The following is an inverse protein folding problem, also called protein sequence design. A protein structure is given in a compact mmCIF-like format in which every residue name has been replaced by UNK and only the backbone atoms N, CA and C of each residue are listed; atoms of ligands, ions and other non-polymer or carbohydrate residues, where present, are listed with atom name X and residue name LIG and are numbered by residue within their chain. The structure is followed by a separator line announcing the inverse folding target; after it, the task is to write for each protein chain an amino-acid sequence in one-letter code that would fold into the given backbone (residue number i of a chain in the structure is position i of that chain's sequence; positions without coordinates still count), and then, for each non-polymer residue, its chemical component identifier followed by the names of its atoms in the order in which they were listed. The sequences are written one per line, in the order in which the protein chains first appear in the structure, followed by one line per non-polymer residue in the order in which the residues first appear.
data_IF_872643275998
#
_entry.id   IF_872643275998
#
_cell.length_a   1.000
_cell.length_b   1.000
_cell.length_c   1.000
_cell.angle_alpha   90.00
_cell.angle_beta   90.00
_cell.angle_gamma   90.00
#
_symmetry.space_group_name_H-M   'P 1'
#
loop_
_entity.id
_entity.type
_entity.pdbx_description
1 polymer ?
#
# COMPACT_ATOMS: atom_id res chain seq x y z
N UNK A 1 12.62 -7.17 -22.39
CA UNK A 1 11.40 -6.65 -21.04
C UNK A 1 12.06 -6.73 -20.11
N UNK A 2 11.13 -5.36 -19.30
CA UNK A 2 11.35 -5.33 -17.74
C UNK A 2 10.86 -5.73 -16.78
N UNK A 3 11.37 -6.57 -15.97
CA UNK A 3 10.63 -7.21 -15.29
C UNK A 3 10.90 -6.63 -13.75
N UNK A 4 10.47 -7.01 -12.37
CA UNK A 4 10.74 -6.61 -10.83
C UNK A 4 10.32 -8.30 -10.56
N UNK A 5 11.68 -8.88 -9.84
CA UNK A 5 11.38 -9.78 -8.63
C UNK A 5 11.89 -9.90 -7.18
N UNK A 6 10.96 -9.93 -6.55
CA UNK A 6 10.55 -9.26 -4.88
C UNK A 6 10.70 -11.09 -4.37
N UNK A 7 11.93 -10.50 -3.31
CA UNK A 7 11.88 -12.23 -2.70
C UNK A 7 11.84 -12.02 -1.27
N UNK A 8 11.33 -13.00 -0.53
CA UNK A 8 11.47 -12.80 0.93
C UNK A 8 11.48 -14.61 1.27
N UNK A 9 12.80 -14.60 2.26
CA UNK A 9 12.99 -15.66 2.77
C UNK A 9 13.74 -15.98 3.96
N UNK A 10 14.22 -17.09 4.62
CA UNK A 10 14.93 -17.01 6.43
C UNK A 10 16.49 -16.59 5.01
N UNK A 11 17.18 -15.34 5.58
CA UNK A 11 18.70 -15.83 5.47
C UNK A 11 19.78 -16.36 5.87
N UNK A 12 21.12 -16.74 4.62
CA UNK A 12 21.56 -17.71 4.75
C UNK A 12 22.78 -17.51 3.57
N UNK A 13 23.64 -17.58 3.34
CA UNK A 13 24.98 -17.32 2.29
C UNK A 13 24.22 -18.55 0.73
N UNK A 14 24.73 -16.92 0.18
CA UNK A 14 24.55 -17.71 -1.24
C UNK A 14 23.53 -17.07 -2.05
N UNK A 15 22.11 -16.63 -1.15
CA UNK A 15 20.80 -15.97 -2.18
C UNK A 15 21.16 -15.26 -3.31
N UNK A 16 22.13 -14.30 -2.79
CA UNK A 16 22.43 -12.60 -3.82
C UNK A 16 22.89 -13.62 -5.05
N UNK A 17 23.82 -14.20 -4.98
CA UNK A 17 24.91 -15.48 -5.83
C UNK A 17 23.38 -16.12 -6.73
N UNK A 18 22.92 -16.68 -6.41
CA UNK A 18 22.01 -17.53 -6.55
C UNK A 18 21.04 -16.53 -7.57
N UNK A 19 20.33 -15.60 -6.84
CA UNK A 19 19.43 -14.83 -7.36
C UNK A 19 19.94 -14.21 -9.11
N UNK A 20 20.94 -13.56 -8.79
CA UNK A 20 22.03 -12.93 -10.13
C UNK A 20 22.52 -13.85 -10.76
N UNK A 21 22.75 -15.00 -10.71
CA UNK A 21 22.86 -16.49 -11.50
C UNK A 21 21.80 -16.62 -12.53
N UNK A 22 20.80 -16.81 -12.02
CA UNK A 22 19.68 -16.92 -12.19
C UNK A 22 18.70 -15.89 -13.52
N UNK A 23 19.32 -14.75 -12.87
CA UNK A 23 18.78 -13.31 -14.07
C UNK A 23 19.64 -13.49 -15.14
N UNK A 24 20.92 -14.24 -14.31
CA UNK A 24 21.92 -14.43 -15.79
C UNK A 24 21.62 -15.27 -16.68
N UNK A 25 21.25 -16.66 -16.11
CA UNK A 25 20.82 -17.62 -16.90
C UNK A 25 19.34 -17.56 -17.91
N UNK A 26 18.88 -16.52 -17.91
CA UNK A 26 17.52 -15.91 -18.72
C UNK A 26 17.93 -14.75 -19.30
N UNK A 27 19.34 -14.54 -19.39
CA UNK A 27 19.67 -13.10 -20.42
C UNK A 27 19.52 -12.02 -19.57
N UNK A 28 19.60 -12.48 -18.38
CA UNK A 28 18.86 -10.74 -18.24
C UNK A 28 19.96 -9.89 -17.50
N UNK A 29 19.92 -8.70 -17.48
CA UNK A 29 20.44 -7.62 -17.11
C UNK A 29 20.03 -6.67 -16.14
N UNK A 30 20.34 -6.67 -14.85
CA UNK A 30 20.29 -5.78 -13.71
C UNK A 30 20.09 -4.27 -13.93
N UNK A 31 19.26 -3.79 -13.62
CA UNK A 31 18.86 -2.34 -13.43
C UNK A 31 19.44 -1.34 -12.24
N UNK A 32 18.21 -2.60 -11.46
CA UNK A 32 18.13 -1.72 -9.60
C UNK A 32 17.95 -3.19 -8.77
N UNK A 33 18.80 -3.16 -8.15
CA UNK A 33 18.88 -4.13 -6.63
C UNK A 33 19.29 -3.73 -5.67
N UNK A 34 18.49 -3.74 -4.26
CA UNK A 34 18.05 -3.26 -3.30
C UNK A 34 17.92 -5.01 -2.29
N UNK A 35 18.66 -4.81 -1.10
CA UNK A 35 18.72 -5.48 -0.44
C UNK A 35 18.22 -5.69 0.85
N UNK A 36 18.21 -6.63 1.97
CA UNK A 36 18.26 -5.90 3.55
C UNK A 36 18.06 -7.29 4.16
N UNK A 37 18.53 -7.57 5.54
CA UNK A 37 18.56 -8.58 6.62
C UNK A 37 17.74 -7.45 7.57
N UNK A 38 17.02 -8.27 8.28
CA UNK A 38 16.42 -7.93 9.32
C UNK A 38 17.45 -8.93 10.44
N UNK A 39 18.04 -8.38 11.01
CA UNK A 39 18.87 -9.28 12.29
C UNK A 39 17.98 -10.06 13.14
N UNK A 40 16.82 -9.45 13.99
CA UNK A 40 16.02 -9.86 14.66
C UNK A 40 15.15 -10.99 14.35
N UNK A 41 14.62 -10.91 12.90
CA UNK A 41 14.02 -12.38 12.53
C UNK A 41 14.97 -13.43 11.95
N UNK A 42 15.79 -12.78 11.37
CA UNK A 42 16.51 -13.43 10.42
C UNK A 42 15.91 -13.75 9.08
N UNK A 43 15.28 -12.00 8.54
CA UNK A 43 14.03 -12.25 7.23
C UNK A 43 14.92 -11.73 6.39
N UNK A 44 15.31 -12.19 5.04
CA UNK A 44 16.24 -11.44 4.23
C UNK A 44 15.30 -11.16 2.85
N UNK A 45 15.14 -9.85 2.60
CA UNK A 45 14.34 -9.39 1.44
C UNK A 45 15.36 -8.52 0.14
N UNK A 46 14.72 -8.85 -0.55
CA UNK A 46 15.71 -8.57 -2.02
C UNK A 46 14.27 -7.80 -2.99
N UNK A 47 14.47 -6.74 -3.70
CA UNK A 47 14.02 -6.13 -4.45
C UNK A 47 14.65 -6.03 -5.66
N UNK A 48 14.42 -6.88 -6.86
CA UNK A 48 15.50 -6.17 -8.54
C UNK A 48 14.67 -6.38 -9.47
N UNK A 49 15.39 -4.79 -9.96
CA UNK A 49 14.52 -4.66 -11.62
C UNK A 49 15.37 -4.96 -12.62
N UNK A 50 14.90 -5.68 -13.56
CA UNK A 50 16.12 -6.17 -14.74
C UNK A 50 15.68 -6.67 -15.80
N UNK A 51 16.34 -6.38 -16.58
CA UNK A 51 16.14 -6.82 -18.69
C UNK A 51 16.26 -7.91 -18.77
N UNK A 52 15.33 -8.89 -19.73
CA UNK A 52 15.55 -9.91 -20.46
C UNK A 52 14.86 -9.68 -21.82
N UNK A 53 15.49 -10.38 -22.79
CA UNK A 53 14.96 -10.32 -24.23
C UNK A 53 14.22 -12.04 -24.17
N UNK A 54 14.50 -13.00 -23.18
CA UNK A 54 13.86 -14.57 -23.24
C UNK A 54 12.43 -14.13 -22.63
N UNK A 55 11.81 -13.32 -21.97
CA UNK A 55 10.60 -12.91 -21.78
C UNK A 55 10.38 -13.25 -20.38
N UNK A 56 9.10 -12.77 -19.60
CA UNK A 56 8.82 -13.57 -18.28
C UNK A 56 8.50 -14.84 -17.71
N UNK A 57 7.53 -15.96 -18.55
CA UNK A 57 8.29 -17.05 -18.24
C UNK A 57 9.56 -17.36 -18.11
N UNK A 58 10.44 -17.28 -19.09
CA UNK A 58 11.70 -17.59 -18.75
C UNK A 58 12.96 -17.63 -17.83
N UNK A 59 12.37 -16.10 -17.41
CA UNK A 59 12.52 -15.47 -15.92
C UNK A 59 12.62 -16.42 -14.57
N UNK A 60 10.82 -16.33 -15.08
CA UNK A 60 10.15 -16.98 -14.14
C UNK A 60 10.50 -18.74 -13.54
N UNK A 61 10.62 -19.77 -14.75
CA UNK A 61 10.86 -20.91 -14.77
C UNK A 61 12.91 -20.97 -14.04
N UNK A 62 13.58 -19.89 -14.96
CA UNK A 62 15.23 -19.74 -13.81
C UNK A 62 15.12 -19.33 -12.67
N UNK A 63 14.59 -18.44 -11.94
CA UNK A 63 14.43 -17.59 -10.92
C UNK A 63 13.76 -18.63 -10.08
N UNK A 64 12.81 -19.27 -10.53
CA UNK A 64 12.10 -20.24 -9.66
C UNK A 64 12.72 -21.57 -9.06
N UNK A 65 13.77 -22.04 -10.25
CA UNK A 65 14.61 -23.29 -10.13
C UNK A 65 15.90 -23.15 -9.28
N UNK A 66 16.67 -21.07 -9.99
CA UNK A 66 17.58 -21.41 -9.27
C UNK A 66 17.72 -20.86 -7.91
N UNK A 67 16.43 -20.30 -7.18
CA UNK A 67 16.24 -20.15 -6.05
C UNK A 67 15.89 -21.28 -5.22
N UNK A 68 14.75 -22.82 -5.81
CA UNK A 68 14.30 -23.23 -5.03
C UNK A 68 14.95 -23.91 -3.40
N UNK A 69 16.15 -23.98 -3.42
CA UNK A 69 17.11 -24.46 -2.43
C UNK A 69 16.85 -23.20 -1.01
N UNK A 70 16.19 -22.19 -1.54
CA UNK A 70 16.17 -21.04 -0.09
C UNK A 70 14.62 -21.48 0.05
N UNK A 71 13.76 -22.03 -0.49
CA UNK A 71 12.38 -21.75 -0.38
C UNK A 71 11.57 -20.50 -0.25
N UNK A 72 11.83 -19.58 -0.81
CA UNK A 72 11.66 -17.62 -1.02
C UNK A 72 9.94 -18.03 -1.21
N UNK A 73 9.28 -16.80 -0.54
CA UNK A 73 8.40 -16.33 -1.31
C UNK A 73 8.64 -15.10 -2.39
N UNK A 74 8.48 -15.59 -3.83
CA UNK A 74 9.31 -14.93 -4.95
C UNK A 74 8.08 -14.67 -5.64
N UNK A 75 7.99 -13.29 -6.03
CA UNK A 75 6.99 -13.05 -7.41
C UNK A 75 8.00 -11.76 -8.41
N UNK A 76 7.04 -12.27 -9.40
CA UNK A 76 8.16 -11.79 -10.59
C UNK A 76 6.96 -11.10 -11.55
N UNK A 77 6.91 -9.77 -11.90
CA UNK A 77 5.99 -9.37 -13.02
C UNK A 77 6.40 -8.36 -13.75
N UNK A 78 5.79 -8.19 -14.89
CA UNK A 78 6.15 -6.99 -15.66
C UNK A 78 6.18 -5.55 -14.99
N UNK A 79 7.06 -4.54 -15.13
CA UNK A 79 6.82 -2.97 -14.69
C UNK A 79 5.90 -2.58 -15.16
N UNK A 80 5.34 -2.89 -16.62
CA UNK A 80 4.08 -2.16 -17.33
C UNK A 80 3.16 -2.81 -16.65
N UNK A 81 3.25 -3.75 -15.88
CA UNK A 81 1.77 -4.31 -15.19
C UNK A 81 1.36 -3.79 -14.21
N UNK A 82 0.44 -2.42 -14.18
CA UNK A 82 -0.06 -1.66 -12.86
C UNK A 82 -0.99 -3.10 -12.17
N UNK A 83 -0.34 -2.89 -10.92
CA UNK A 83 -1.18 -3.68 -9.70
C UNK A 83 -2.75 -3.06 -9.85
N UNK A 84 -3.71 -3.17 -9.72
CA UNK A 84 -5.54 -3.02 -9.72
C UNK A 84 -6.05 -2.67 -7.83
N UNK A 85 -6.12 -1.98 -8.17
CA UNK A 85 -6.55 -1.03 -6.48
C UNK A 85 -8.00 -1.15 -6.53
N UNK A 86 -8.28 -1.66 -5.49
CA UNK A 86 -9.97 -1.33 -5.14
C UNK A 86 -10.10 -0.24 -4.03
N UNK A 87 -10.66 1.00 -4.55
CA UNK A 87 -10.59 2.28 -3.19
C UNK A 87 -11.58 2.58 -2.91
N UNK A 88 -11.35 2.03 -1.22
CA UNK A 88 -12.73 2.28 -0.44
C UNK A 88 -12.74 3.81 0.16
N UNK A 89 -13.38 4.69 -0.09
CA UNK A 89 -14.19 5.77 0.40
C UNK A 89 -15.91 6.41 1.60
N UNK A 90 -15.60 7.07 2.14
CA UNK A 90 -16.72 8.02 3.03
C UNK A 90 -17.36 9.39 2.44
N UNK A 91 -16.95 10.33 3.08
CA UNK A 91 -17.70 11.42 2.91
C UNK A 91 -16.39 12.51 2.32
N UNK A 92 -15.02 12.14 3.02
CA UNK A 92 -14.07 13.20 3.15
C UNK A 92 -13.19 12.67 1.49
N UNK A 93 -13.06 13.47 0.56
CA UNK A 93 -12.47 13.94 -0.79
C UNK A 93 -11.30 13.97 -1.19
N UNK A 94 -10.31 14.06 -0.03
CA UNK A 94 -8.58 14.43 0.11
C UNK A 94 -7.75 13.95 -0.81
N UNK A 95 -8.09 12.72 0.20
CA UNK A 95 -6.90 11.71 -0.53
C UNK A 95 -7.27 11.01 -1.69
N UNK A 96 -8.66 10.72 -2.04
CA UNK A 96 -9.24 10.40 -2.78
C UNK A 96 -8.84 10.54 -4.34
N UNK A 97 -9.19 12.40 -4.47
CA UNK A 97 -8.92 13.52 -4.97
C UNK A 97 -6.96 13.64 -5.20
N UNK A 98 -6.16 13.42 -4.33
CA UNK A 98 -5.15 13.40 -5.07
C UNK A 98 -4.44 12.15 -5.35
N UNK A 99 -4.84 11.07 -4.94
CA UNK A 99 -4.76 9.63 -5.94
C UNK A 99 -4.95 9.31 -7.70
N UNK A 100 -6.13 10.44 -7.72
CA UNK A 100 -6.78 10.27 -8.79
C UNK A 100 -6.30 11.11 -9.86
N UNK A 101 -5.96 11.86 -9.05
CA UNK A 101 -4.81 13.21 -10.02
C UNK A 101 -4.01 12.58 -10.13
N UNK A 102 -2.90 11.96 -9.41
CA UNK A 102 -1.48 10.99 -9.41
C UNK A 102 -1.87 9.96 -10.90
N UNK A 103 -2.87 9.23 -10.56
CA UNK A 103 -3.29 8.21 -11.62
C UNK A 103 -3.22 8.86 -13.17
N UNK A 104 -4.32 10.07 -13.04
CA UNK A 104 -4.18 10.71 -14.37
C UNK A 104 -2.89 11.30 -14.62
N UNK A 105 -2.41 11.89 -14.05
CA UNK A 105 -0.98 12.47 -14.43
C UNK A 105 -0.16 10.96 -14.77
N UNK A 106 -0.30 10.07 -14.60
CA UNK A 106 0.96 8.43 -14.77
C UNK A 106 1.83 8.29 -13.46
N UNK A 107 1.92 9.14 -12.71
CA UNK A 107 2.92 9.28 -11.41
C UNK A 107 2.68 7.98 -10.16
N UNK A 108 1.51 7.61 -10.45
CA UNK A 108 0.99 6.72 -9.83
C UNK A 108 0.60 5.66 -11.01
N UNK A 109 1.53 4.30 -10.64
CA UNK A 109 1.53 3.53 -11.71
C UNK A 109 0.38 2.03 -11.03
N UNK A 110 -0.46 2.52 -10.99
CA UNK A 110 -2.26 1.67 -10.66
C UNK A 110 -3.05 1.81 -11.62
N UNK A 111 -4.51 0.44 -11.58
CA UNK A 111 -5.11 1.05 -12.21
C UNK A 111 -6.26 0.91 -11.00
N UNK A 112 -7.06 2.11 -11.01
CA UNK A 112 -8.20 2.23 -10.29
C UNK A 112 -9.76 1.59 -11.26
N UNK A 113 -10.19 0.04 -10.95
CA UNK A 113 -10.97 0.03 -11.98
C UNK A 113 -12.39 -0.14 -11.33
N UNK A 114 -12.64 0.93 -9.52
CA UNK A 114 -13.97 0.57 -8.84
C UNK A 114 -13.43 1.74 -7.38
N UNK A 115 -14.10 2.37 -6.95
CA UNK A 115 -14.34 3.38 -6.26
C UNK A 115 -15.99 2.63 -5.13
N UNK A 116 -15.47 2.09 -4.32
CA UNK A 116 -16.58 1.97 -3.24
C UNK A 116 -16.76 2.87 -2.11
N UNK A 117 -18.19 3.47 -2.14
CA UNK A 117 -18.20 4.25 -0.78
C UNK A 117 -19.48 3.81 -0.33
N UNK A 118 -19.33 3.68 1.44
CA UNK A 118 -21.04 3.81 1.94
C UNK A 118 -21.96 5.03 1.71
N UNK A 119 -21.24 6.26 1.08
CA UNK A 119 -22.14 7.12 0.82
C UNK A 119 -22.18 7.66 -0.38
N UNK A 120 -23.22 8.64 -0.81
CA UNK A 120 -23.17 9.35 -1.95
C UNK A 120 -22.03 10.04 -2.57
N UNK A 121 -21.57 11.06 -1.39
CA UNK A 121 -20.85 12.62 -1.58
C UNK A 121 -19.50 12.06 -2.47
N UNK A 122 -19.05 11.37 -3.14
CA UNK A 122 -18.38 11.41 -3.69
C UNK A 122 -18.51 11.01 -5.22
N UNK A 123 -19.41 10.41 -5.27
CA UNK A 123 -19.67 9.85 -6.82
C UNK A 123 -19.59 10.80 -7.74
N UNK A 124 -19.76 11.59 -7.98
CA UNK A 124 -19.57 12.91 -9.18
C UNK A 124 -18.51 12.92 -8.83
N UNK A 125 -17.63 13.04 -8.21
CA UNK A 125 -15.99 13.52 -8.36
C UNK A 125 -15.25 12.01 -8.88
N UNK A 126 -15.96 10.65 -8.93
CA UNK A 126 -15.26 9.71 -9.48
C UNK A 126 -15.31 9.01 -10.76
N UNK A 127 -17.00 9.60 -11.12
CA UNK A 127 -17.21 9.64 -12.26
C UNK A 127 -16.58 10.20 -13.45
N UNK A 128 -15.83 11.77 -12.69
CA UNK A 128 -15.44 12.50 -13.54
C UNK A 128 -14.42 12.43 -14.02
N UNK A 129 -13.23 11.51 -13.40
CA UNK A 129 -12.73 11.02 -13.50
C UNK A 129 -12.20 9.67 -14.48
N UNK A 130 -13.95 8.94 -14.94
CA UNK A 130 -13.67 8.00 -15.62
C UNK A 130 -13.84 6.94 -15.11
N UNK A 131 -13.94 6.55 -13.64
CA UNK A 131 -13.65 5.95 -12.81
C UNK A 131 -15.25 5.37 -12.27
N UNK A 132 -15.40 3.85 -11.99
CA UNK A 132 -16.53 3.36 -11.78
C UNK A 132 -16.90 3.29 -10.06
N UNK A 133 -17.81 4.06 -9.67
CA UNK A 133 -18.69 4.65 -8.85
C UNK A 133 -19.36 3.27 -7.99
N UNK A 134 -19.31 2.67 -7.10
CA UNK A 134 -20.70 1.64 -6.56
C UNK A 134 -21.00 2.22 -4.95
N UNK A 135 -21.97 2.61 -4.75
CA UNK A 135 -22.61 2.74 -3.42
C UNK A 135 -23.02 1.25 -2.88
N UNK A 136 -22.95 1.49 -1.45
CA UNK A 136 -23.02 0.24 -0.93
C UNK A 136 -23.26 0.87 0.61
N UNK A 137 -25.00 0.96 0.59
CA UNK A 137 -25.56 1.47 1.41
C UNK A 137 -25.68 0.61 3.39
N UNK A 138 -26.11 0.69 4.29
CA UNK A 138 -26.95 -0.30 5.05
C UNK A 138 -25.81 -1.10 5.94
N UNK A 139 -25.94 -2.50 6.26
CA UNK A 139 -25.65 -3.46 6.55
C UNK A 139 -23.77 -3.84 6.40
N UNK A 140 -22.93 -3.64 7.28
CA UNK A 140 -21.40 -4.23 7.36
C UNK A 140 -21.43 -5.14 6.45
N UNK A 141 -22.03 -6.31 7.11
CA UNK A 141 -21.48 -8.16 6.82
C UNK A 141 -21.81 -8.34 5.44
N UNK A 142 -23.30 -7.51 4.77
CA UNK A 142 -23.58 -7.22 3.39
C UNK A 142 -22.45 -6.62 2.11
N UNK A 143 -22.56 -5.29 3.07
CA UNK A 143 -20.92 -4.86 2.63
C UNK A 143 -19.72 -5.22 2.16
N UNK A 144 -19.32 -6.15 3.34
CA UNK A 144 -17.94 -6.54 3.20
C UNK A 144 -18.24 -7.75 2.07
N UNK A 145 -19.21 -8.77 2.42
CA UNK A 145 -19.71 -10.04 1.10
C UNK A 145 -19.48 -9.31 -0.04
N UNK A 146 -20.08 -7.69 -0.70
CA UNK A 146 -20.04 -7.32 -1.87
C UNK A 146 -18.62 -6.61 -2.06
N UNK A 147 -18.12 -6.16 -1.50
CA UNK A 147 -16.61 -5.47 -1.90
C UNK A 147 -15.52 -7.00 -2.07
N UNK A 148 -15.91 -8.20 -1.43
CA UNK A 148 -15.15 -9.24 -1.44
C UNK A 148 -15.63 -9.71 -3.09
N UNK A 149 -16.81 -9.93 -3.09
CA UNK A 149 -17.06 -10.58 -4.69
C UNK A 149 -16.33 -8.81 -5.41
N UNK A 150 -16.28 -7.89 -5.44
CA UNK A 150 -15.95 -7.58 -6.44
C UNK A 150 -14.45 -6.92 -6.50
N UNK A 151 -13.85 -7.84 -5.18
CA UNK A 151 -12.04 -8.01 -5.52
C UNK A 151 -11.76 -9.22 -6.57
N UNK A 152 -12.78 -10.60 -6.19
CA UNK A 152 -12.12 -11.56 -6.96
C UNK A 152 -12.83 -11.35 -8.31
N UNK A 153 -14.02 -11.09 -8.49
CA UNK A 153 -14.02 -10.31 -9.97
C UNK A 153 -13.95 -9.15 -10.78
N UNK A 154 -12.86 -8.62 -10.32
CA UNK A 154 -12.03 -7.04 -10.77
C UNK A 154 -10.68 -8.05 -10.78
N UNK A 155 -10.01 -8.56 -10.33
CA UNK A 155 -8.88 -9.47 -10.15
C UNK A 155 -7.96 -7.96 -9.32
N UNK A 156 -8.70 -8.16 -7.96
CA UNK A 156 -8.01 -6.86 -7.22
C UNK A 156 -6.59 -6.98 -6.22
N UNK A 157 -5.86 -6.71 -6.68
CA UNK A 157 -4.67 -6.69 -5.97
C UNK A 157 -3.91 -6.35 -5.02
N UNK A 158 -4.71 -5.03 -4.35
CA UNK A 158 -4.71 -4.50 -3.24
C UNK A 158 -5.39 -3.40 -3.03
N UNK A 159 -6.24 -3.17 -1.58
CA UNK A 159 -7.52 -2.42 -1.51
C UNK A 159 -7.01 -1.27 -0.65
N UNK A 160 -7.24 0.22 -1.10
CA UNK A 160 -6.93 1.30 -0.32
C UNK A 160 -8.21 1.90 0.32
N UNK A 161 -8.02 2.35 1.85
CA UNK A 161 -8.51 2.86 2.41
C UNK A 161 -8.67 4.23 2.62
N UNK A 162 -8.73 5.30 1.73
CA UNK A 162 -9.06 6.83 1.72
C UNK A 162 -9.60 7.36 2.70
N UNK A 163 -9.21 7.26 3.98
CA UNK A 163 -10.82 7.85 4.42
C UNK A 163 -11.90 6.99 4.55
N UNK A 164 -12.20 5.92 4.50
CA UNK A 164 -13.16 5.09 4.59
C UNK A 164 -13.20 5.09 6.44
N UNK A 165 -14.17 5.29 7.07
CA UNK A 165 -14.23 5.47 8.56
C UNK A 165 -15.20 4.05 9.29
N UNK A 166 -15.87 2.86 8.23
CA UNK A 166 -16.35 1.99 8.81
C UNK A 166 -15.09 1.47 9.16
N UNK A 167 -14.75 0.36 10.15
CA UNK A 167 -13.86 -0.51 10.65
C UNK A 167 -14.76 -1.70 10.19
N UNK A 168 -13.30 -2.26 9.44
CA UNK A 168 -13.62 -3.87 8.66
C UNK A 168 -13.44 -5.45 10.07
N UNK A 169 -14.24 -5.86 9.28
CA UNK A 169 -13.97 -7.15 10.47
C UNK A 169 -12.41 -7.56 10.05
N UNK A 170 -12.20 -8.45 10.88
CA UNK A 170 -11.55 -9.48 11.27
C UNK A 170 -10.42 -10.44 10.18
N UNK A 171 -12.15 -10.68 9.84
CA UNK A 171 -12.28 -11.73 8.53
C UNK A 171 -12.20 -11.07 7.20
N UNK A 172 -12.31 -10.40 7.28
CA UNK A 172 -12.11 -9.52 5.83
C UNK A 172 -10.69 -9.06 6.15
N UNK A 173 -9.98 -8.22 6.83
CA UNK A 173 -8.73 -8.50 7.05
C UNK A 173 -7.88 -9.40 6.58
N UNK A 174 -7.95 -10.73 7.42
CA UNK A 174 -7.18 -12.09 7.39
C UNK A 174 -7.42 -12.35 5.38
N UNK A 175 -8.09 -12.00 5.13
CA UNK A 175 -8.78 -12.16 3.72
C UNK A 175 -7.39 -11.61 2.74
N UNK A 176 -6.96 -10.77 3.24
CA UNK A 176 -6.12 -9.70 2.40
C UNK A 176 -4.83 -9.32 3.20
N UNK A 177 -3.84 -10.06 3.49
CA UNK A 177 -3.44 -9.78 4.64
C UNK A 177 -1.74 -9.40 3.85
N UNK A 178 -1.46 -7.97 4.27
CA UNK A 178 -0.31 -7.20 3.44
C UNK A 178 -0.85 -6.59 2.14
N UNK A 179 -1.92 -6.59 1.84
CA UNK A 179 -2.86 -5.84 0.94
C UNK A 179 -3.89 -4.92 1.14
N UNK A 180 -3.97 -4.40 2.65
CA UNK A 180 -5.22 -3.25 2.66
C UNK A 180 -4.50 -2.22 3.26
N UNK A 181 -4.49 -1.22 2.19
CA UNK A 181 -3.44 -0.04 2.95
C UNK A 181 -4.62 0.86 3.68
N UNK A 182 -4.22 1.74 4.72
CA UNK A 182 -4.92 2.78 5.38
C UNK A 182 -4.22 3.88 5.78
N UNK A 183 -4.84 5.05 5.09
CA UNK A 183 -4.56 6.42 6.28
C UNK A 183 -5.16 6.20 7.15
N UNK A 184 -4.43 6.37 8.69
CA UNK A 184 -4.94 7.22 9.91
C UNK A 184 -4.42 8.46 10.12
N UNK A 185 -5.09 9.36 10.24
CA UNK A 185 -5.25 11.08 10.59
C UNK A 185 -4.13 11.17 11.57
N UNK A 186 -3.54 10.55 12.41
CA UNK A 186 -2.68 10.84 13.48
C UNK A 186 -1.14 10.47 13.22
N UNK A 187 -0.39 10.32 13.90
CA UNK A 187 1.08 10.09 14.04
C UNK A 187 1.30 8.89 14.94
N UNK A 188 1.18 7.47 14.40
CA UNK A 188 0.88 6.50 15.16
C UNK A 188 2.39 6.55 15.96
N UNK A 189 2.15 6.16 17.17
CA UNK A 189 1.20 5.58 18.41
C UNK A 189 0.09 6.46 18.78
N UNK A 190 0.44 7.55 18.46
CA UNK A 190 -0.28 9.08 19.14
C UNK A 190 -1.77 9.42 19.09
N UNK A 191 -2.85 9.33 19.65
CA UNK A 191 -3.94 10.20 19.49
C UNK A 191 -4.73 8.91 18.55
N UNK A 192 -5.14 7.75 19.11
CA UNK A 192 -5.58 7.06 18.23
C UNK A 192 -7.30 7.26 18.84
N UNK A 193 -8.25 6.51 18.04
CA UNK A 193 -9.81 6.26 17.99
C UNK A 193 -10.74 8.12 17.57
N UNK A 194 -11.41 8.42 18.29
CA UNK A 194 -12.38 9.58 17.14
C UNK A 194 -11.49 10.88 17.61
N UNK A 195 -11.93 11.73 16.51
CA UNK A 195 -11.27 13.15 16.58
C UNK A 195 -9.78 13.86 17.25
N UNK A 196 -8.99 12.81 16.52
CA UNK A 196 -7.75 13.20 17.15
C UNK A 196 -7.20 14.14 16.67
N UNK A 197 -7.97 15.28 15.69
CA UNK A 197 -7.30 16.83 15.90
C UNK A 197 -7.59 17.09 16.93
N UNK A 198 -8.54 17.61 17.33
CA UNK A 198 -9.39 17.89 19.09
C UNK A 198 -8.83 17.72 19.84
N UNK A 199 -7.95 16.10 20.04
CA UNK A 199 -7.21 16.05 21.04
C UNK A 199 -6.02 15.82 20.85
N UNK A 200 -5.25 16.67 19.84
CA UNK A 200 -3.59 17.33 19.03
C UNK A 200 -4.19 18.87 20.07
N UNK A 201 -5.14 19.07 19.82
CA UNK A 201 -5.12 20.44 19.97
C UNK A 201 -5.32 20.56 21.59
N UNK A 202 -6.44 20.32 22.54
CA UNK A 202 -6.22 20.27 23.57
C UNK A 202 -5.43 20.22 24.22
N UNK A 203 -4.20 19.07 23.56
CA UNK A 203 -3.40 18.53 24.30
C UNK A 203 -2.07 19.41 24.04
N UNK A 204 -2.18 20.60 22.92
CA UNK A 204 -1.23 21.78 23.09
C UNK A 204 0.07 21.25 21.94
N UNK A 205 0.01 19.78 20.70
CA UNK A 205 0.84 19.69 20.83
C UNK A 205 1.50 20.64 19.40
N UNK A 206 3.02 20.48 19.45
CA UNK A 206 3.78 21.15 18.44
C UNK A 206 4.08 20.53 16.86
N UNK A 207 3.37 19.53 16.98
CA UNK A 207 3.85 18.63 15.72
C UNK A 207 2.18 17.99 15.41
N UNK A 208 1.75 17.78 14.70
CA UNK A 208 0.48 16.97 14.13
C UNK A 208 0.78 15.92 13.16
N UNK A 209 0.26 14.80 12.32
CA UNK A 209 1.22 14.05 11.15
C UNK A 209 0.19 12.85 11.50
N UNK A 210 0.14 12.40 10.40
CA UNK A 210 -0.84 10.99 9.49
C UNK A 210 0.37 9.79 9.25
N UNK A 211 -0.53 8.81 9.03
CA UNK A 211 0.25 7.53 9.42
C UNK A 211 -0.24 6.52 8.13
N UNK A 212 0.56 5.88 7.12
CA UNK A 212 -0.14 4.83 5.68
C UNK A 212 0.37 3.49 6.69
N UNK A 213 -0.77 2.71 6.83
CA UNK A 213 0.16 1.18 7.31
C UNK A 213 -0.94 0.46 6.98
N UNK A 214 -0.20 -1.22 6.62
CA UNK A 214 -1.04 -2.10 6.39
C UNK A 214 -2.46 -2.56 7.47
N UNK A 215 -3.37 -2.86 7.13
CA UNK A 215 -4.52 -3.16 8.18
C UNK A 215 -4.26 -4.42 8.29
N UNK A 216 -4.58 -5.03 9.83
CA UNK A 216 -4.69 -5.98 10.29
C UNK A 216 -5.79 -6.34 11.05
N UNK A 217 -5.96 -7.17 11.57
CA UNK A 217 -7.00 -7.44 12.36
C UNK A 217 -7.03 -6.96 13.93
N UNK A 218 -5.95 -6.48 14.43
CA UNK A 218 -5.21 -4.96 15.58
C UNK A 218 -5.33 -3.60 15.02
N UNK A 219 -6.84 -3.20 14.85
CA UNK A 219 -7.27 -1.63 15.48
C UNK A 219 -6.04 -0.47 15.68
N UNK A 220 -5.81 0.07 14.24
CA UNK A 220 -4.34 0.91 14.16
C UNK A 220 -3.09 0.43 14.47
N UNK A 221 -2.99 -1.25 14.57
CA UNK A 221 -1.60 -1.65 14.91
C UNK A 221 -0.68 -2.23 13.46
N UNK A 222 -1.39 -2.38 12.96
CA UNK A 222 -0.69 -2.54 11.42
C UNK A 222 0.60 -2.10 11.28
N UNK A 223 1.34 -3.14 10.54
CA UNK A 223 3.09 -2.27 9.74
C UNK A 223 2.96 -1.38 8.78
N UNK A 224 3.85 -0.10 9.76
CA UNK A 224 3.78 1.35 9.17
C UNK A 224 4.35 1.06 7.88
N UNK A 225 3.92 1.83 7.09
CA UNK A 225 4.57 2.14 5.61
C UNK A 225 4.85 3.50 5.88
N UNK A 226 4.54 4.56 5.76
CA UNK A 226 5.04 5.47 5.62
C UNK A 226 4.52 7.01 6.68
N UNK A 227 5.26 7.99 7.15
CA UNK A 227 4.46 8.33 7.88
C UNK A 227 4.86 10.04 7.60
N UNK A 228 4.45 10.97 8.23
CA UNK A 228 4.95 12.14 7.64
C UNK A 228 3.96 13.12 8.57
N UNK A 229 4.54 14.48 8.71
CA UNK A 229 4.50 15.67 10.09
C UNK A 229 4.31 16.96 9.31
N UNK A 230 3.49 18.06 9.94
CA UNK A 230 3.43 19.30 10.08
C UNK A 230 3.74 20.23 11.43
N UNK A 231 4.70 20.73 11.67
CA UNK A 231 4.43 21.51 12.71
C UNK A 231 3.17 22.60 12.57
N UNK A 232 2.74 22.86 13.66
CA UNK A 232 1.78 23.88 14.62
C UNK A 232 1.60 24.33 15.65
N UNK A 233 1.53 25.87 15.96
CA UNK A 233 1.47 26.66 17.06
C UNK A 233 -0.07 26.63 17.64
N UNK A 234 0.08 27.79 18.93
CA UNK A 234 -0.47 27.77 19.68
C UNK A 234 -1.73 28.93 19.48
N UNK A 235 -1.98 28.86 18.13
CA UNK A 235 -2.52 29.72 17.19
C UNK A 235 -3.94 29.20 16.67
N UNK A 236 -3.44 27.69 16.16
CA UNK A 236 -4.08 27.17 15.00
C UNK A 236 -5.62 26.62 15.61
N UNK A 237 -7.07 26.95 15.30
CA UNK A 237 -7.66 26.52 15.66
C UNK A 237 -7.86 24.67 15.60
N UNK A 238 -8.58 23.76 16.23
CA UNK A 238 -8.86 22.56 15.51
C UNK A 238 -9.23 21.91 14.15
N UNK A 239 -9.94 23.09 13.59
CA UNK A 239 -10.28 23.51 11.99
C UNK A 239 -9.47 23.81 11.21
N UNK A 240 -8.35 24.55 11.87
CA UNK A 240 -7.01 24.79 11.01
C UNK A 240 -6.12 23.38 11.35
N UNK A 241 -5.87 22.65 12.24
CA UNK A 241 -5.24 21.40 12.43
C UNK A 241 -6.26 20.63 11.50
N UNK A 242 -7.35 20.29 11.30
CA UNK A 242 -7.84 19.35 10.01
C UNK A 242 -7.52 19.77 8.90
N UNK A 243 -7.27 20.97 8.40
CA UNK A 243 -6.75 21.82 7.41
C UNK A 243 -5.43 21.26 6.94
N UNK A 244 -4.74 21.50 7.67
CA UNK A 244 -3.38 21.02 8.31
C UNK A 244 -2.99 19.43 7.62
N UNK A 245 -3.86 18.56 8.43
CA UNK A 245 -3.99 17.36 8.42
C UNK A 245 -4.09 16.67 7.19
N UNK A 246 -5.13 17.33 5.99
CA UNK A 246 -5.97 16.86 4.95
C UNK A 246 -4.33 16.54 3.84
N UNK A 247 -3.84 17.57 4.09
CA UNK A 247 -2.25 18.13 3.43
C UNK A 247 -1.52 16.59 3.57
N UNK A 248 -1.24 15.99 4.82
CA UNK A 248 -0.40 15.31 5.64
C UNK A 248 -0.82 14.05 4.91
N UNK A 249 -1.67 14.22 4.97
CA UNK A 249 -2.56 12.68 5.10
C UNK A 249 -2.26 12.18 3.00
N UNK A 250 -2.98 13.21 2.65
CA UNK A 250 -2.98 13.30 0.98
C UNK A 250 -1.55 12.46 0.73
N UNK A 251 -0.09 13.07 1.12
CA UNK A 251 0.92 13.14 0.70
C UNK A 251 1.41 11.32 0.83
N UNK A 252 0.76 11.40 2.39
CA UNK A 252 1.51 10.18 3.13
C UNK A 252 0.76 8.81 2.47
N UNK A 253 -0.70 8.87 2.17
CA UNK A 253 -1.07 7.97 1.20
C UNK A 253 -0.48 7.50 0.46
N UNK A 254 -0.32 8.53 -0.42
CA UNK A 254 -0.06 8.88 -2.23
C UNK A 254 1.42 8.09 -2.05
N UNK A 255 1.92 8.61 -1.67
CA UNK A 255 3.16 7.64 -1.35
C UNK A 255 3.67 6.26 -1.12
N UNK A 256 2.91 5.67 -0.19
CA UNK A 256 2.49 4.81 0.55
C UNK A 256 1.90 3.53 -0.78
N UNK A 257 0.33 4.44 -1.12
CA UNK A 257 0.28 2.93 -2.20
C UNK A 257 1.12 3.01 -3.92
N UNK A 258 1.78 4.45 -3.91
CA UNK A 258 3.37 4.53 -4.98
C UNK A 258 4.03 3.33 -4.49
N UNK A 259 4.74 3.56 -3.31
CA UNK A 259 6.08 2.34 -2.97
C UNK A 259 5.15 0.87 -3.00
N UNK A 260 4.17 0.64 -2.49
CA UNK A 260 3.02 -0.53 -3.28
C UNK A 260 3.26 -1.14 -4.47
N UNK A 261 2.69 0.20 -5.41
CA UNK A 261 2.89 -0.44 -6.64
C UNK A 261 3.95 -0.44 -7.92
N UNK A 262 4.96 -0.40 -6.58
CA UNK A 262 6.63 -0.45 -7.30
C UNK A 262 7.26 -1.75 -6.47
N UNK A 263 6.80 -2.46 -5.69
CA UNK A 263 7.07 -3.26 -5.18
C UNK A 263 8.03 -3.00 -4.08
N UNK A 264 7.91 -2.03 -3.61
CA UNK A 264 8.94 -1.58 -2.82
C UNK A 264 9.01 -1.94 -1.33
N UNK A 265 7.68 -1.95 -1.15
CA UNK A 265 7.41 -3.01 0.59
C UNK A 265 7.27 -4.31 1.07
N UNK A 266 8.10 -4.40 2.21
CA UNK A 266 7.96 -6.11 2.55
C UNK A 266 7.81 -6.24 4.02
N UNK A 267 6.95 -6.75 4.21
CA UNK A 267 6.43 -6.89 5.54
C UNK A 267 7.05 -7.88 6.56
N UNK A 268 7.89 -7.35 7.62
CA UNK A 268 8.97 -8.79 7.95
C UNK A 268 8.76 -8.20 9.41
N UNK A 269 8.43 -9.57 10.51
CA UNK A 269 7.25 -9.38 11.44
C UNK A 269 6.09 -8.72 11.81
N UNK A 270 6.51 -7.48 12.57
CA UNK A 270 5.41 -6.05 12.85
C UNK A 270 5.95 -4.77 12.07
N UNK A 271 7.00 -5.04 11.04
CA UNK A 271 7.26 -3.76 10.03
C UNK A 271 7.46 -3.93 9.05
N UNK A 272 7.71 -2.99 8.82
CA UNK A 272 7.94 -3.07 6.94
C UNK A 272 9.85 -2.53 7.01
N UNK A 273 9.93 -3.26 5.63
CA UNK A 273 11.21 -2.75 5.17
C UNK A 273 10.76 -1.59 3.99
N UNK A 274 11.37 -0.98 3.38
CA UNK A 274 11.02 -0.42 2.28
C UNK A 274 12.37 0.27 1.62
N UNK A 275 11.99 -0.06 0.48
CA UNK A 275 13.26 0.07 -0.51
C UNK A 275 13.48 1.05 -1.59
N UNK A 276 14.24 2.40 -1.37
CA UNK A 276 14.44 3.51 -2.24
C UNK A 276 13.57 3.08 -2.99
#
# INVERSE_FOLDING_TARGET
MDLIASLQCADQPGIVHAMTSAILACGGNIIENQQFTDPTTNTFVMRTRFETSQGQAAAEKSLSEGLAKYNPSLHIRPTSQRPRALVLVTKESHCLRDLLYLNELGELKVEIPLVISNHEDLRQLVESHGVKFMYLPGDKVAQEAEITKQIDLLKIDFVVLARYMQILSAEFCDRMPGKIINIHHSFLPGFKGAKPYHQAHERGVKIIGASAHFVTRDLDEGPIIEQDVAHVTHIATPEELIAIGRDIERRVLAKAVKLYSEDKIFVVGKRTVVFS
#
